data_IF_986882397054
#
_entry.id   IF_986882397054
#
_cell.length_a   1.000
_cell.length_b   1.000
_cell.length_c   1.000
_cell.angle_alpha   90.00
_cell.angle_beta   90.00
_cell.angle_gamma   90.00
#
_symmetry.space_group_name_H-M   'P 1'
#
loop_
_entity.id
_entity.type
_entity.pdbx_description
1 polymer ?
#
# COMPACT_ATOMS: atom_id res chain seq x y z
N UNK A 1 -15.70 -3.61 38.61
CA UNK A 1 -15.43 -4.46 37.55
C UNK A 1 -15.68 -3.89 36.28
N UNK A 2 -16.86 -2.89 35.55
CA UNK A 2 -16.40 -1.83 34.71
C UNK A 2 -15.40 -0.55 33.93
N UNK A 3 -15.37 -0.76 35.19
CA UNK A 3 -14.16 0.77 34.82
C UNK A 3 -12.65 0.03 34.36
N UNK A 4 -12.38 -0.77 34.71
CA UNK A 4 -11.33 -1.82 33.89
C UNK A 4 -11.35 -2.18 32.46
N UNK A 5 -12.47 -2.78 32.34
CA UNK A 5 -13.13 -2.74 30.50
C UNK A 5 -13.01 -1.66 30.04
N UNK A 6 -13.40 -0.87 30.22
CA UNK A 6 -13.16 0.44 29.45
C UNK A 6 -11.55 0.67 29.45
N UNK A 7 -11.36 0.81 30.76
CA UNK A 7 -9.44 1.66 30.46
C UNK A 7 -9.26 0.53 29.39
N UNK A 8 -9.35 -0.56 29.56
CA UNK A 8 -8.06 -1.77 29.02
C UNK A 8 -8.63 -1.27 26.88
N UNK A 9 -9.61 -1.41 27.45
CA UNK A 9 -10.30 -1.01 25.65
C UNK A 9 -9.91 0.40 24.84
N UNK A 10 -9.69 1.53 25.67
CA UNK A 10 -9.69 2.51 25.04
C UNK A 10 -7.71 2.87 25.45
N UNK A 11 -7.15 2.28 25.56
CA UNK A 11 -5.43 2.09 25.60
C UNK A 11 -5.30 1.10 24.46
N UNK A 12 -6.11 -0.23 24.44
CA UNK A 12 -6.10 -0.81 22.93
C UNK A 12 -6.37 -0.08 21.56
N UNK A 13 -7.46 0.35 21.50
CA UNK A 13 -7.82 1.82 20.58
C UNK A 13 -6.65 2.70 20.22
N UNK A 14 -5.98 3.25 21.45
CA UNK A 14 -4.87 4.69 21.37
C UNK A 14 -3.63 3.36 20.97
N UNK A 15 -3.58 2.48 21.12
CA UNK A 15 -2.39 1.46 20.52
C UNK A 15 -2.55 1.11 18.79
N UNK A 16 -3.47 1.02 18.81
CA UNK A 16 -3.89 0.07 17.22
C UNK A 16 -3.93 2.08 16.31
N UNK A 17 -4.23 3.08 16.89
CA UNK A 17 -4.29 4.57 16.33
C UNK A 17 -2.65 4.95 16.23
N UNK A 18 -1.91 4.30 17.05
CA UNK A 18 -0.83 5.20 17.41
C UNK A 18 0.21 4.34 16.47
N UNK A 19 0.19 2.50 16.09
CA UNK A 19 0.98 1.96 15.51
C UNK A 19 0.29 1.93 13.53
N UNK A 20 -1.10 2.31 13.27
CA UNK A 20 -1.40 2.95 12.32
C UNK A 20 -0.37 4.08 11.92
N UNK A 21 0.06 5.05 12.59
CA UNK A 21 0.88 6.50 12.14
C UNK A 21 2.23 6.58 12.30
N UNK A 22 2.70 5.39 12.93
CA UNK A 22 3.91 4.43 12.38
C UNK A 22 4.06 4.21 11.37
N UNK A 23 3.48 3.35 10.86
CA UNK A 23 3.29 2.67 9.62
C UNK A 23 3.18 3.98 8.41
N UNK A 24 2.17 4.48 8.68
CA UNK A 24 2.23 5.85 7.49
C UNK A 24 3.18 6.41 7.65
N UNK A 25 3.79 7.20 8.75
CA UNK A 25 4.87 7.87 9.00
C UNK A 25 6.02 6.96 8.13
N UNK A 26 6.32 5.74 8.08
CA UNK A 26 7.78 4.58 7.51
C UNK A 26 7.21 5.33 5.85
N UNK A 27 6.03 4.93 5.73
CA UNK A 27 5.73 4.47 4.02
C UNK A 27 6.02 6.07 3.67
N UNK A 28 5.34 7.07 3.79
CA UNK A 28 5.77 8.44 3.60
C UNK A 28 7.34 8.58 3.66
N UNK A 29 8.24 8.19 4.31
CA UNK A 29 9.58 8.39 4.41
C UNK A 29 10.27 7.38 3.17
N UNK A 30 9.42 6.44 3.03
CA UNK A 30 10.18 5.55 1.68
C UNK A 30 9.83 6.06 0.10
N UNK A 31 8.01 6.35 0.20
CA UNK A 31 7.92 7.09 -0.93
C UNK A 31 9.14 8.94 -1.34
N UNK A 32 9.55 9.41 -0.13
CA UNK A 32 10.27 10.70 0.05
C UNK A 32 11.71 9.94 -0.63
N UNK A 33 12.14 8.86 -0.23
CA UNK A 33 13.49 8.50 -0.72
C UNK A 33 13.42 7.87 -2.17
N UNK A 34 12.06 7.12 -2.46
CA UNK A 34 12.27 6.12 -3.38
C UNK A 34 12.01 7.78 -4.76
N UNK A 35 11.09 8.81 -4.55
CA UNK A 35 11.25 10.14 -5.42
C UNK A 35 12.48 10.54 -5.53
N UNK A 36 13.57 10.34 -4.60
CA UNK A 36 14.91 10.86 -4.70
C UNK A 36 16.32 9.87 -5.39
N UNK A 37 15.78 8.92 -5.23
CA UNK A 37 16.85 7.79 -5.94
C UNK A 37 15.90 7.48 -7.22
N UNK A 38 14.79 7.63 -7.62
CA UNK A 38 13.71 6.74 -8.84
C UNK A 38 14.69 8.11 -10.04
N UNK A 39 15.27 7.29 -10.91
CA UNK A 39 15.26 8.10 -12.71
C UNK A 39 14.41 9.39 -13.08
N UNK A 40 14.56 10.31 -13.24
CA UNK A 40 13.93 11.15 -13.65
C UNK A 40 13.73 10.86 -15.01
N UNK A 41 12.59 10.42 -15.32
CA UNK A 41 12.05 9.96 -16.57
C UNK A 41 11.32 11.49 -17.11
N UNK A 42 11.38 11.85 -19.11
CA UNK A 42 10.19 11.92 -19.06
C UNK A 42 8.60 11.88 -18.68
N UNK A 43 7.55 12.80 -18.97
CA UNK A 43 6.49 13.17 -19.02
C UNK A 43 6.15 12.29 -17.51
N UNK A 44 6.97 12.43 -16.29
CA UNK A 44 6.13 12.01 -15.19
C UNK A 44 5.57 12.99 -14.56
N UNK A 45 4.21 12.69 -13.82
CA UNK A 45 3.78 13.58 -13.21
C UNK A 45 4.70 14.29 -11.89
N UNK A 46 4.42 15.15 -11.58
CA UNK A 46 5.07 15.68 -10.36
C UNK A 46 4.21 14.95 -9.13
N UNK A 47 3.31 14.90 -9.08
CA UNK A 47 2.57 13.91 -8.12
C UNK A 47 3.58 12.76 -7.60
N UNK A 48 4.12 12.57 -6.55
CA UNK A 48 4.52 10.89 -6.27
C UNK A 48 3.75 10.06 -6.18
N UNK A 49 2.18 10.00 -6.02
CA UNK A 49 0.90 9.52 -5.45
C UNK A 49 0.10 9.10 -6.76
N UNK A 50 0.87 9.54 -7.94
CA UNK A 50 0.52 9.38 -9.40
C UNK A 50 1.25 8.67 -10.43
N UNK A 51 2.40 8.23 -9.78
CA UNK A 51 3.35 7.69 -10.13
C UNK A 51 3.84 6.14 -10.01
N UNK A 52 3.30 5.06 -10.87
CA UNK A 52 3.59 3.42 -10.49
C UNK A 52 5.20 3.31 -9.99
N UNK A 53 6.33 3.75 -10.60
CA UNK A 53 7.56 3.53 -10.08
C UNK A 53 7.49 4.06 -8.60
N UNK A 54 7.18 5.06 -8.25
CA UNK A 54 7.12 5.83 -6.75
C UNK A 54 6.51 4.57 -6.00
N UNK A 55 5.21 4.20 -6.47
CA UNK A 55 4.55 3.00 -5.56
C UNK A 55 4.74 1.69 -5.12
N UNK A 56 5.16 1.16 -6.52
CA UNK A 56 6.34 -0.02 -6.62
C UNK A 56 7.52 0.42 -5.77
N UNK A 57 8.50 1.16 -5.83
CA UNK A 57 9.40 1.04 -4.97
C UNK A 57 8.89 1.58 -3.42
N UNK A 58 8.38 2.23 -2.97
CA UNK A 58 7.61 2.03 -1.38
C UNK A 58 6.94 1.00 -1.03
N UNK A 59 6.21 -0.30 -1.71
CA UNK A 59 5.79 -1.33 -1.87
C UNK A 59 7.13 -2.46 -1.89
N UNK A 60 7.78 -2.32 -2.77
CA UNK A 60 8.93 -3.29 -2.09
C UNK A 60 10.01 -2.92 -1.15
N UNK A 61 10.09 -1.69 -0.82
CA UNK A 61 10.56 -1.32 0.44
C UNK A 61 9.71 -1.98 1.78
N UNK A 62 8.44 -2.41 1.76
CA UNK A 62 7.51 -2.56 2.46
C UNK A 62 7.40 -4.20 2.33
N UNK A 63 8.16 -5.07 1.75
CA UNK A 63 8.38 -6.53 1.58
C UNK A 63 7.17 -6.63 0.78
N UNK A 64 6.48 -6.30 0.61
CA UNK A 64 5.42 -6.71 -0.38
C UNK A 64 5.72 -7.84 -1.04
N UNK A 65 6.73 -7.59 -2.08
CA UNK A 65 7.24 -8.33 -3.11
C UNK A 65 8.12 -9.68 -3.24
N UNK A 66 8.85 -9.29 -1.78
CA UNK A 66 10.00 -9.91 -1.64
C UNK A 66 10.29 -11.56 -2.10
N UNK A 67 8.75 -12.18 -1.67
CA UNK A 67 8.34 -13.56 -2.25
C UNK A 67 7.35 -13.26 -3.80
N UNK A 68 8.05 -14.11 -4.55
CA UNK A 68 7.78 -13.89 -5.95
C UNK A 68 5.87 -15.03 -6.06
N UNK A 69 5.61 -15.81 -5.08
CA UNK A 69 4.83 -16.49 -4.94
C UNK A 69 3.19 -15.50 -4.79
N UNK A 70 2.27 -16.28 -6.19
CA UNK A 70 0.66 -14.62 -6.18
C UNK A 70 0.17 -14.75 -4.72
N UNK A 71 0.45 -16.02 -4.30
CA UNK A 71 -0.41 -16.03 -2.43
C UNK A 71 0.12 -15.34 -1.81
N UNK A 72 1.22 -15.22 -1.54
CA UNK A 72 1.86 -14.42 -0.43
C UNK A 72 1.75 -12.98 -1.16
N UNK A 73 1.92 -12.38 -2.20
CA UNK A 73 2.09 -10.91 -2.62
C UNK A 73 0.74 -10.60 -2.10
N UNK A 74 -0.66 -11.62 -2.70
CA UNK A 74 -1.90 -11.08 -2.54
C UNK A 74 -1.84 -10.64 -1.26
N UNK A 75 -1.79 -11.75 0.21
CA UNK A 75 -1.99 -11.66 1.26
C UNK A 75 -1.12 -10.37 1.92
N UNK A 76 0.26 -10.24 1.52
CA UNK A 76 0.94 -8.97 1.93
C UNK A 76 0.14 -7.78 1.33
N UNK A 77 -0.44 -7.60 -0.22
CA UNK A 77 -0.71 -6.75 -1.01
C UNK A 77 -2.21 -6.36 0.12
N UNK A 78 -3.34 -7.09 0.58
CA UNK A 78 -4.56 -6.98 1.66
C UNK A 78 -4.14 -6.76 2.92
N UNK A 79 -3.17 -7.13 3.47
CA UNK A 79 -2.42 -6.27 4.56
C UNK A 79 -2.17 -4.97 4.11
N UNK A 80 -1.48 -4.55 3.12
CA UNK A 80 -1.01 -3.32 2.87
C UNK A 80 -2.31 -2.35 3.03
N UNK A 81 -2.84 -2.93 2.18
CA UNK A 81 -5.06 -1.96 2.21
C UNK A 81 -5.17 -1.49 3.71
N UNK A 82 -5.14 -2.37 4.72
CA UNK A 82 -5.44 -2.08 5.95
C UNK A 82 -4.52 -0.84 6.75
N UNK A 83 -3.27 -0.78 6.29
CA UNK A 83 -2.37 -0.01 6.83
C UNK A 83 -2.37 1.41 6.22
N UNK A 84 -2.61 1.85 4.99
CA UNK A 84 -2.74 3.07 4.37
C UNK A 84 -3.93 3.35 3.89
N UNK A 85 -5.24 2.49 4.32
CA UNK A 85 -6.73 3.34 4.48
C UNK A 85 -7.03 3.16 5.60
N UNK A 86 -8.33 4.05 6.11
CA UNK A 86 -9.03 3.86 7.14
C UNK A 86 -10.49 3.39 7.20
N UNK A 87 -10.57 4.08 6.03
CA UNK A 87 -12.34 4.08 5.67
C UNK A 87 -12.87 2.66 5.71
N UNK A 88 -13.25 1.98 6.05
CA UNK A 88 -13.61 -0.14 5.93
C UNK A 88 -13.89 -0.01 4.31
N UNK A 89 -15.28 0.64 4.07
CA UNK A 89 -15.49 0.31 2.24
C UNK A 89 -14.84 0.16 1.62
N UNK A 90 -13.49 1.31 1.70
CA UNK A 90 -12.19 1.45 0.81
C UNK A 90 -11.56 0.64 1.36
N UNK A 91 -10.94 -0.23 2.07
CA UNK A 91 -10.15 -0.95 2.89
C UNK A 91 -10.72 -2.21 1.78
N UNK A 92 -12.01 -2.81 2.22
CA UNK A 92 -12.78 -3.77 1.12
C UNK A 92 -12.53 -3.72 -0.38
N UNK A 93 -12.07 -2.50 -0.68
CA UNK A 93 -12.37 -2.31 -2.05
C UNK A 93 -10.81 -2.39 -2.68
N UNK A 94 -9.75 -1.98 -1.53
CA UNK A 94 -8.65 -2.47 -1.75
C UNK A 94 -7.84 -3.32 -1.87
N UNK A 95 -8.98 -4.58 -1.01
CA UNK A 95 -8.83 -5.82 -1.16
C UNK A 95 -9.10 -6.25 -1.94
N UNK A 96 -10.25 -5.98 -2.39
CA UNK A 96 -10.79 -6.80 -4.25
C UNK A 96 -10.29 -6.43 -5.55
N UNK A 97 -9.61 -5.19 -5.34
CA UNK A 97 -8.84 -5.28 -6.50
C UNK A 97 -6.96 -5.63 -6.62
N UNK A 98 -6.53 -5.37 -4.73
CA UNK A 98 -5.31 -6.44 -5.13
C UNK A 98 -5.48 -7.64 -5.50
N UNK A 99 -6.40 -8.20 -5.01
CA UNK A 99 -6.75 -9.99 -5.59
C UNK A 99 -6.37 -9.80 -6.94
N UNK A 100 -7.86 -9.13 -7.15
CA UNK A 100 -8.04 -8.74 -9.20
C UNK A 100 -6.98 -8.47 -9.66
N UNK A 101 -5.91 -7.68 -9.55
CA UNK A 101 -4.44 -6.96 -10.01
C UNK A 101 -3.60 -7.97 -10.08
N UNK A 102 -3.19 -8.76 -8.58
CA UNK A 102 -2.51 -10.28 -8.68
C UNK A 102 -2.91 -11.10 -9.15
N UNK A 103 -3.87 -11.81 -9.54
CA UNK A 103 -4.35 -12.93 -10.38
C UNK A 103 -4.37 -12.78 -11.73
N UNK A 104 -4.32 -11.41 -12.17
CA UNK A 104 -4.62 -11.02 -13.73
C UNK A 104 -2.65 -11.11 -13.81
N UNK A 105 -2.26 -9.98 -13.39
CA UNK A 105 -0.94 -9.41 -13.50
C UNK A 105 0.35 -10.34 -13.40
N UNK A 106 -0.18 -11.36 -12.53
CA UNK A 106 1.01 -12.32 -12.17
C UNK A 106 0.83 -13.51 -12.94
N UNK A 107 0.10 -13.62 -14.09
CA UNK A 107 -0.04 -14.23 -15.53
C UNK A 107 0.89 -14.08 -16.74
N UNK A 108 1.41 -15.34 -17.16
CA UNK A 108 2.15 -15.22 -18.20
C UNK A 108 3.98 -15.07 -18.30
N UNK A 109 4.70 -14.99 -19.07
CA UNK A 109 5.98 -15.42 -18.63
C UNK A 109 6.87 -14.07 -18.38
N UNK A 110 6.68 -12.49 -18.10
CA UNK A 110 6.87 -11.79 -17.53
C UNK A 110 7.73 -12.21 -16.36
N UNK A 111 8.83 -11.22 -16.41
CA UNK A 111 9.58 -11.21 -14.87
C UNK A 111 9.17 -10.90 -13.75
N UNK A 112 9.24 -11.78 -12.56
CA UNK A 112 8.63 -11.01 -10.90
C UNK A 112 8.64 -9.83 -11.02
N UNK A 113 9.48 -9.02 -11.47
CA UNK A 113 9.90 -7.41 -11.07
C UNK A 113 8.76 -6.90 -11.77
N UNK A 114 8.68 -7.39 -13.00
CA UNK A 114 7.67 -6.62 -14.15
C UNK A 114 6.46 -6.58 -13.61
N UNK A 115 5.84 -8.61 -13.52
CA UNK A 115 5.12 -8.61 -13.01
C UNK A 115 4.48 -7.52 -11.64
N UNK A 116 4.91 -7.18 -10.50
CA UNK A 116 4.74 -6.77 -9.24
C UNK A 116 4.71 -4.67 -10.10
N UNK A 117 5.72 -4.50 -10.97
CA UNK A 117 5.21 -3.09 -10.97
C UNK A 117 3.68 -3.02 -11.84
N UNK A 118 3.63 -3.97 -12.86
CA UNK A 118 1.81 -3.85 -13.56
C UNK A 118 0.77 -4.83 -12.34
N UNK A 119 1.43 -5.24 -11.79
CA UNK A 119 0.00 -5.44 -10.01
C UNK A 119 -0.19 -3.46 -9.36
N UNK A 120 1.02 -2.58 -9.27
CA UNK A 120 0.69 -1.60 -9.18
C UNK A 120 0.37 -0.51 -10.06
N UNK A 121 0.76 -0.49 -11.30
CA UNK A 121 -0.54 0.06 -12.65
C UNK A 121 -1.79 -0.45 -12.34
N UNK A 122 -2.15 -1.76 -12.15
CA UNK A 122 -3.53 -2.22 -12.32
C UNK A 122 -4.13 -1.57 -10.68
N UNK A 123 -3.84 -1.30 -9.46
CA UNK A 123 -4.30 -0.62 -8.42
C UNK A 123 -4.34 0.72 -8.84
N UNK A 124 -3.15 1.67 -9.34
CA UNK A 124 -3.07 2.85 -9.59
C UNK A 124 -4.58 3.10 -10.62
N UNK A 125 -4.73 2.16 -11.57
CA UNK A 125 -5.54 2.82 -12.61
C UNK A 125 -7.21 2.44 -12.19
N UNK A 126 -7.00 1.40 -11.18
CA UNK A 126 -8.24 1.55 -10.45
C UNK A 126 -8.57 2.23 -8.82
N UNK A 127 -8.04 3.11 -9.05
CA UNK A 127 -8.48 4.27 -8.57
C UNK A 127 -7.77 4.16 -6.46
N UNK A 128 -7.06 2.96 -6.15
CA UNK A 128 -6.73 2.97 -4.93
C UNK A 128 -5.78 3.76 -4.22
N UNK A 129 -5.10 4.65 -5.16
CA UNK A 129 -4.18 5.50 -4.08
C UNK A 129 -4.81 6.58 -3.54
N UNK A 130 -6.35 7.33 -4.03
CA UNK A 130 -6.69 8.43 -3.97
C UNK A 130 -7.62 8.23 -2.85
N UNK A 131 -7.92 7.09 -2.20
CA UNK A 131 -8.35 6.33 -1.47
C UNK A 131 -7.51 6.38 -0.51
N UNK A 132 -6.17 6.50 -0.03
CA UNK A 132 -4.95 6.56 0.77
C UNK A 132 -5.07 7.44 1.74
N UNK A 133 -4.67 7.09 3.05
CA UNK A 133 -4.15 8.17 3.60
C UNK A 133 -2.84 9.00 3.55
N UNK A 134 -2.68 8.61 2.57
CA UNK A 134 -1.19 9.58 1.78
C UNK A 134 -1.58 10.39 1.11
N UNK A 135 -2.76 10.36 0.00
CA UNK A 135 -3.36 11.28 -0.77
C UNK A 135 -4.17 12.19 0.05
N UNK A 136 -4.72 11.57 0.97
CA UNK A 136 -6.21 12.35 1.80
C UNK A 136 -5.28 13.74 2.71
N UNK A 137 -3.88 13.64 3.02
CA UNK A 137 -3.15 14.40 4.22
C UNK A 137 -2.11 15.23 3.31
N UNK A 138 -2.24 15.74 2.00
CA UNK A 138 -1.46 16.44 0.84
C UNK A 138 -1.49 17.66 2.36
#
# INVERSE_FOLDING_TARGET
>A
MKSFVLATCLLGFAQIIYADNKELKIIRKDVAECLRTLPKCGNQPDDPLARVDVWHCAMAKRGVYDNPDPAVIKERSMKMCTKIITDPANVENCKKVASRCVDRETQGPKSNRQKAVNIIGCALRAGVAETTVLARKK
#
